data_IF_506563663006
#
_entry.id   IF_506563663006
#
_cell.length_a   1.000
_cell.length_b   1.000
_cell.length_c   1.000
_cell.angle_alpha   90.00
_cell.angle_beta   90.00
_cell.angle_gamma   90.00
#
_symmetry.space_group_name_H-M   'P 1'
#
loop_
_entity.id
_entity.type
_entity.pdbx_description
1 polymer ?
#
# COMPACT_ATOMS: atom_id res chain seq x y z
N UNK A 1 -27.12 23.53 -5.85
CA UNK A 1 -26.16 22.50 -6.45
C UNK A 1 -25.01 22.62 -5.25
N UNK A 2 -25.67 22.24 -4.26
CA UNK A 2 -24.69 21.89 -2.70
C UNK A 2 -24.27 20.51 -2.94
N UNK A 3 -25.31 19.36 -2.90
CA UNK A 3 -24.95 18.09 -2.84
C UNK A 3 -24.17 17.37 -3.71
N UNK A 4 -23.71 18.06 -5.04
CA UNK A 4 -23.12 17.95 -5.90
C UNK A 4 -21.57 18.13 -5.68
N UNK A 5 -21.22 19.47 -4.39
CA UNK A 5 -19.34 19.37 -4.29
C UNK A 5 -19.26 18.74 -3.26
N UNK A 6 -20.51 18.11 -2.45
CA UNK A 6 -20.11 17.67 -1.33
C UNK A 6 -20.11 15.90 -1.62
N UNK A 7 -20.84 15.29 -1.89
CA UNK A 7 -20.33 14.03 -2.78
C UNK A 7 -19.22 13.86 -3.83
N UNK A 8 -18.45 14.79 -4.07
CA UNK A 8 -17.30 15.35 -5.10
C UNK A 8 -16.48 15.37 -3.70
N UNK A 9 -16.44 15.75 -3.10
CA UNK A 9 -15.23 15.60 -1.58
C UNK A 9 -15.63 14.77 -1.02
N UNK A 10 -16.56 13.98 -0.66
CA UNK A 10 -16.33 12.93 0.06
C UNK A 10 -15.77 11.45 -1.16
N UNK A 11 -16.15 11.62 -2.43
CA UNK A 11 -15.21 10.56 -3.01
C UNK A 11 -14.30 10.84 -3.02
N UNK A 12 -13.44 11.90 -3.32
CA UNK A 12 -11.78 12.12 -3.10
C UNK A 12 -11.46 12.12 -2.13
N UNK A 13 -11.69 11.85 -0.81
CA UNK A 13 -11.17 11.86 -0.03
C UNK A 13 -11.52 10.25 0.58
N UNK A 14 -12.21 9.21 0.16
CA UNK A 14 -12.59 8.11 0.17
C UNK A 14 -11.34 7.39 -1.00
N UNK A 15 -11.08 8.00 -1.81
CA UNK A 15 -10.25 7.61 -3.29
C UNK A 15 -8.83 7.63 -2.21
N UNK A 16 -8.20 8.85 -1.81
CA UNK A 16 -7.09 9.14 -1.03
C UNK A 16 -7.11 8.02 0.13
N UNK A 17 -7.66 7.93 1.16
CA UNK A 17 -7.97 6.88 2.18
C UNK A 17 -7.61 5.50 1.40
N UNK A 18 -8.29 4.98 0.82
CA UNK A 18 -8.34 3.82 -0.21
C UNK A 18 -6.86 3.53 -0.30
N UNK A 19 -6.35 4.76 -1.35
CA UNK A 19 -4.58 4.95 -1.73
C UNK A 19 -3.66 4.78 -0.30
N UNK A 20 -4.16 5.53 0.53
CA UNK A 20 -3.21 5.22 1.80
C UNK A 20 -3.07 4.18 2.68
N UNK A 21 -4.51 3.65 2.77
CA UNK A 21 -4.75 1.98 3.39
C UNK A 21 -4.03 1.09 2.24
N UNK A 22 -4.26 0.88 0.98
CA UNK A 22 -3.28 0.34 0.12
C UNK A 22 -2.15 -0.14 0.32
N UNK A 23 -1.53 1.17 0.10
CA UNK A 23 -0.09 1.76 0.80
C UNK A 23 0.31 0.80 2.15
N UNK A 24 -0.25 1.20 3.00
CA UNK A 24 0.21 0.73 4.61
C UNK A 24 0.02 -0.78 4.50
N UNK A 25 -1.06 -1.33 3.39
CA UNK A 25 -0.88 -3.28 3.50
C UNK A 25 0.23 -3.73 3.02
N UNK A 26 0.58 -3.22 2.05
CA UNK A 26 2.09 -3.03 1.27
C UNK A 26 3.58 -3.24 2.31
N UNK A 27 2.80 -1.88 3.12
CA UNK A 27 4.26 -1.78 4.04
C UNK A 27 4.09 -2.66 5.02
N UNK A 28 3.06 -3.44 5.95
CA UNK A 28 3.08 -4.44 6.69
C UNK A 28 3.39 -5.55 5.90
N UNK A 29 3.06 -6.21 5.07
CA UNK A 29 3.76 -6.97 4.19
C UNK A 29 5.15 -7.15 4.26
N UNK A 30 5.24 -5.96 4.04
CA UNK A 30 6.97 -6.00 3.98
C UNK A 30 7.72 -5.79 5.02
N UNK A 31 7.22 -5.53 6.08
CA UNK A 31 7.57 -5.48 7.69
C UNK A 31 7.29 -7.20 7.93
N UNK A 32 6.29 -8.16 7.64
CA UNK A 32 6.51 -9.35 7.87
C UNK A 32 7.14 -10.27 7.25
N UNK A 33 7.56 -9.62 5.77
CA UNK A 33 9.07 -10.47 5.12
C UNK A 33 10.49 -10.33 5.79
N UNK A 34 10.29 -9.17 5.97
CA UNK A 34 11.45 -8.84 7.19
C UNK A 34 11.68 -9.19 8.22
N UNK A 35 10.76 -9.42 9.42
CA UNK A 35 10.98 -9.99 10.63
C UNK A 35 11.20 -11.48 10.59
N UNK A 36 10.45 -12.31 9.23
CA UNK A 36 10.74 -13.41 9.34
C UNK A 36 12.03 -13.76 9.17
N UNK A 37 12.47 -15.04 10.46
CA UNK A 37 13.78 -15.55 10.81
C UNK A 37 14.45 -16.47 10.20
N UNK A 38 13.63 -16.96 9.16
CA UNK A 38 13.70 -18.24 8.18
C UNK A 38 14.28 -17.37 6.95
N UNK A 39 15.30 -17.89 6.37
CA UNK A 39 15.13 -17.54 5.14
C UNK A 39 14.07 -17.46 3.94
N UNK A 40 14.27 -16.12 3.35
CA UNK A 40 13.10 -16.11 2.28
C UNK A 40 13.20 -16.83 1.29
N UNK A 41 12.19 -17.75 0.68
CA UNK A 41 11.91 -18.70 -0.31
C UNK A 41 12.32 -17.63 -1.32
N UNK A 42 12.90 -18.12 -2.78
CA UNK A 42 13.22 -17.36 -3.82
C UNK A 42 11.54 -16.30 -4.74
N UNK A 43 10.40 -16.69 -4.26
CA UNK A 43 9.47 -16.28 -4.57
C UNK A 43 9.52 -14.57 -3.82
N UNK A 44 9.31 -15.28 -2.11
CA UNK A 44 9.20 -14.06 -1.40
C UNK A 44 10.43 -12.76 -1.02
N UNK A 45 11.94 -13.46 -1.59
CA UNK A 45 13.06 -12.39 -1.74
C UNK A 45 12.63 -11.51 -2.84
N UNK A 46 11.94 -11.96 -4.13
CA UNK A 46 11.46 -11.15 -5.03
C UNK A 46 10.47 -10.67 -4.75
N UNK A 47 9.21 -10.68 -4.59
CA UNK A 47 8.61 -10.08 -3.81
C UNK A 47 8.71 -8.81 -2.99
N UNK A 48 9.76 -9.32 -2.15
CA UNK A 48 10.31 -8.16 -1.11
C UNK A 48 11.03 -7.03 -2.28
N UNK A 49 11.84 -7.81 -2.87
CA UNK A 49 12.41 -6.18 -3.41
C UNK A 49 11.25 -5.91 -4.64
N UNK A 50 10.37 -6.16 -4.93
CA UNK A 50 9.09 -5.81 -5.99
C UNK A 50 8.07 -4.57 -5.19
N UNK A 51 7.83 -4.99 -3.66
CA UNK A 51 7.08 -4.24 -2.75
C UNK A 51 8.65 -3.02 -2.25
N UNK A 52 9.85 -2.99 -2.05
CA UNK A 52 10.83 -1.81 -2.08
C UNK A 52 10.69 -1.37 -3.07
N UNK A 53 10.90 -1.70 -4.48
CA UNK A 53 10.90 -0.51 -5.51
C UNK A 53 9.22 -0.11 -5.79
N UNK A 54 8.57 -0.41 -5.29
CA UNK A 54 7.00 0.02 -5.59
C UNK A 54 6.84 1.20 -4.60
N UNK A 55 7.10 1.08 -3.19
CA UNK A 55 7.13 1.69 -2.44
C UNK A 55 8.09 2.87 -2.12
N UNK A 56 9.05 3.14 -2.74
CA UNK A 56 10.34 3.63 -3.03
C UNK A 56 9.82 4.88 -4.36
N UNK A 57 9.31 4.09 -5.59
CA UNK A 57 8.86 5.04 -6.51
C UNK A 57 8.05 6.12 -6.26
N UNK A 58 7.61 6.88 -5.49
CA UNK A 58 6.70 8.15 -5.57
C UNK A 58 6.71 8.97 -6.13
#
# INVERSE_FOLDING_TARGET
MVEKSEFQTICTIKQEDLAVKERLGKMKLLDSLIAKKEPLADDEATLKKKLILELMSN
#
